data_IF_960467548798
#
_entry.id   IF_960467548798
#
_cell.length_a   1.000
_cell.length_b   1.000
_cell.length_c   1.000
_cell.angle_alpha   90.00
_cell.angle_beta   90.00
_cell.angle_gamma   90.00
#
_symmetry.space_group_name_H-M   'P 1'
#
loop_
_entity.id
_entity.type
_entity.pdbx_description
1 polymer ?
#
# COMPACT_ATOMS: atom_id res chain seq x y z
N UNK A 1 -21.48 0.16 -1.61
CA UNK A 1 -20.29 0.95 -2.60
C UNK A 1 -19.87 2.60 -3.05
N UNK A 2 -21.23 3.12 -3.48
CA UNK A 2 -21.32 4.51 -4.34
C UNK A 2 -20.54 5.56 -3.13
N UNK A 3 -20.12 5.05 -1.87
CA UNK A 3 -19.74 6.40 -0.72
C UNK A 3 -18.12 5.95 -0.81
N UNK A 4 -17.50 4.86 -1.09
CA UNK A 4 -15.88 4.81 -1.19
C UNK A 4 -14.85 5.54 -2.40
N UNK A 5 -14.52 5.47 -2.13
CA UNK A 5 -13.30 6.13 -3.44
C UNK A 5 -12.23 5.11 -3.25
N UNK A 6 -12.14 4.73 -4.68
CA UNK A 6 -11.20 3.65 -4.60
C UNK A 6 -9.83 4.03 -5.33
N UNK A 7 -8.63 3.99 -4.45
CA UNK A 7 -7.30 3.83 -4.35
C UNK A 7 -6.48 3.27 -4.83
N UNK A 8 -5.53 3.02 -5.51
CA UNK A 8 -4.90 1.92 -6.31
C UNK A 8 -3.26 2.80 -5.61
N UNK A 9 -2.90 1.89 -4.94
CA UNK A 9 -1.42 2.72 -4.48
C UNK A 9 0.06 1.62 -5.27
N UNK A 10 0.78 2.49 -5.82
CA UNK A 10 1.69 1.97 -6.70
C UNK A 10 2.54 3.03 -6.25
N UNK A 11 3.87 2.89 -7.24
CA UNK A 11 5.21 3.85 -7.29
C UNK A 11 5.19 5.07 -7.70
N UNK A 12 4.05 5.70 -8.38
CA UNK A 12 3.63 7.05 -9.19
C UNK A 12 3.27 7.58 -7.69
N UNK A 13 2.71 7.17 -6.70
CA UNK A 13 1.91 7.82 -5.39
C UNK A 13 2.46 7.46 -4.02
N UNK A 14 3.15 6.13 -4.20
CA UNK A 14 3.93 6.12 -2.63
C UNK A 14 5.46 6.40 -2.65
N UNK A 15 5.89 7.06 -1.96
CA UNK A 15 7.47 7.30 -1.17
C UNK A 15 7.56 5.90 -0.91
N UNK A 16 8.71 5.92 -1.62
CA UNK A 16 9.78 4.34 -1.03
C UNK A 16 11.12 4.82 -0.71
N UNK A 17 11.32 5.97 -0.32
CA UNK A 17 12.54 6.43 0.45
C UNK A 17 11.90 7.19 1.57
N UNK A 18 10.74 6.58 1.98
CA UNK A 18 10.08 7.41 3.33
C UNK A 18 10.41 6.37 4.91
N UNK A 19 11.19 5.41 4.65
CA UNK A 19 12.18 4.93 5.99
C UNK A 19 13.50 4.08 5.39
N UNK A 20 14.52 4.04 5.93
CA UNK A 20 15.45 2.41 5.65
C UNK A 20 15.26 1.51 5.38
N UNK A 21 14.18 0.72 6.09
CA UNK A 21 13.17 -0.47 5.79
C UNK A 21 12.93 -0.55 4.48
N UNK A 22 11.99 0.48 4.15
CA UNK A 22 11.28 0.52 2.65
C UNK A 22 11.72 0.46 1.39
N UNK A 23 13.19 1.31 1.52
CA UNK A 23 14.31 1.70 0.73
C UNK A 23 15.44 0.03 0.46
N UNK A 24 15.95 -0.40 1.82
CA UNK A 24 16.19 -1.47 1.51
C UNK A 24 15.66 -2.89 0.99
N UNK A 25 14.10 -2.43 1.05
CA UNK A 25 13.49 -3.93 0.59
C UNK A 25 12.88 -3.59 -0.90
N UNK A 26 12.91 -2.26 -0.94
CA UNK A 26 12.57 -2.02 -2.54
C UNK A 26 13.75 -2.70 -3.48
N UNK A 27 15.15 -1.71 -3.20
CA UNK A 27 16.71 -2.10 -3.87
C UNK A 27 16.70 -3.80 -3.75
N UNK A 28 16.09 -4.42 -2.68
CA UNK A 28 16.41 -6.25 -3.00
C UNK A 28 15.52 -6.76 -3.52
N UNK A 29 14.21 -6.01 -4.28
CA UNK A 29 12.70 -6.49 -4.80
C UNK A 29 12.25 -7.15 -4.07
N UNK A 30 12.13 -7.09 -2.51
CA UNK A 30 12.01 -7.58 -1.30
C UNK A 30 9.80 -6.90 -1.84
N UNK A 31 9.38 -7.29 -2.54
CA UNK A 31 8.25 -6.19 -3.10
C UNK A 31 6.92 -6.97 -1.54
N UNK A 32 6.84 -8.02 -1.25
CA UNK A 32 5.74 -8.29 0.00
C UNK A 32 6.35 -7.27 0.70
N UNK A 33 7.28 -6.91 1.58
CA UNK A 33 8.03 -6.08 2.96
C UNK A 33 7.25 -4.80 2.83
N UNK A 34 7.89 -4.54 1.25
CA UNK A 34 7.29 -3.36 1.04
C UNK A 34 6.02 -2.26 0.55
N UNK A 35 5.26 -3.86 0.42
CA UNK A 35 3.65 -3.58 0.32
C UNK A 35 3.06 -3.91 1.45
N UNK A 36 3.49 -4.33 2.84
CA UNK A 36 3.45 -4.78 4.22
C UNK A 36 3.39 -3.48 4.93
N UNK A 37 4.33 -2.55 4.68
CA UNK A 37 4.63 -1.15 5.32
C UNK A 37 3.99 -0.39 4.87
N UNK A 38 3.89 0.01 3.39
CA UNK A 38 2.52 0.93 2.51
C UNK A 38 1.19 0.50 2.98
N UNK A 39 0.83 -0.50 3.22
CA UNK A 39 -0.47 -1.24 3.69
C UNK A 39 -0.72 0.15 5.07
N UNK A 40 0.22 -0.34 6.33
CA UNK A 40 -0.21 0.36 7.51
C UNK A 40 0.50 1.73 7.19
N UNK A 41 0.93 2.23 6.49
CA UNK A 41 1.39 3.97 6.29
C UNK A 41 -0.07 4.43 5.59
N UNK A 42 -0.79 4.00 4.73
CA UNK A 42 -1.33 4.20 3.79
C UNK A 42 -2.76 4.17 4.87
N UNK A 43 -3.03 3.33 5.50
CA UNK A 43 -4.38 2.98 6.73
C UNK A 43 -4.05 4.46 7.84
N UNK A 44 -2.82 4.43 8.51
CA UNK A 44 -2.53 5.43 9.51
C UNK A 44 -2.85 7.28 8.77
N UNK A 45 -2.43 7.32 7.34
CA UNK A 45 -2.94 8.81 7.00
C UNK A 45 -4.20 8.68 6.45
N UNK A 46 -4.56 7.63 5.61
CA UNK A 46 -6.34 8.03 5.23
C UNK A 46 -7.21 7.60 5.84
N UNK A 47 -7.30 6.80 6.52
CA UNK A 47 -8.12 5.81 7.19
C UNK A 47 -8.32 4.45 6.12
N UNK A 48 -9.57 3.79 6.73
CA UNK A 48 -10.12 3.30 5.43
C UNK A 48 -10.20 1.43 5.84
N UNK A 49 -10.18 0.75 4.31
CA UNK A 49 -9.66 -0.16 4.45
C UNK A 49 -8.91 -0.45 3.04
N UNK A 50 -7.55 -1.43 3.73
CA UNK A 50 -6.57 -2.12 2.41
C UNK A 50 -7.20 -3.19 1.94
N UNK A 51 -7.03 -3.53 0.89
CA UNK A 51 -7.11 -4.44 -0.06
C UNK A 51 -6.12 -4.64 -0.65
N UNK A 52 -5.43 -6.34 -0.74
CA UNK A 52 -4.53 -6.85 -1.54
C UNK A 52 -5.52 -7.17 -3.39
N UNK A 53 -4.53 -7.04 -4.39
CA UNK A 53 -4.75 -7.06 -5.57
C UNK A 53 -5.58 -8.24 -6.05
N UNK A 54 -5.41 -9.50 -5.26
CA UNK A 54 -6.58 -10.49 -5.36
C UNK A 54 -7.54 -10.78 -4.95
N UNK A 55 -8.21 -9.82 -4.32
CA UNK A 55 -9.39 -9.65 -3.03
C UNK A 55 -10.72 -9.39 -4.17
N UNK A 56 -11.33 -10.19 -3.78
CA UNK A 56 -12.38 -9.65 -4.58
C UNK A 56 -13.67 -9.15 -3.22
N UNK A 57 -14.15 -8.02 -3.69
CA UNK A 57 -15.44 -7.63 -2.53
C UNK A 57 -16.74 -8.63 -3.45
N UNK A 58 -17.12 -9.11 -2.20
CA UNK A 58 -18.74 -9.61 -2.74
C UNK A 58 -19.87 -8.50 -1.83
N UNK A 59 -20.46 -8.52 -2.63
CA UNK A 59 -21.55 -7.21 -2.31
C UNK A 59 -23.10 -7.67 -2.85
#
# INVERSE_FOLDING_TARGET
MSDYQIIRWDESNTDLNTCQFVREAFELQKWAFVSDYIRLKVIEEFSGIYLDIDVELLT
#
